data_IF_143761790362
#
_entry.id   IF_143761790362
#
_cell.length_a   1.000
_cell.length_b   1.000
_cell.length_c   1.000
_cell.angle_alpha   90.00
_cell.angle_beta   90.00
_cell.angle_gamma   90.00
#
_symmetry.space_group_name_H-M   'P 1'
#
loop_
_entity.id
_entity.type
_entity.pdbx_description
1 polymer ?
#
# COMPACT_ATOMS: atom_id res chain seq x y z
N UNK A 1 2.40 -23.28 -17.88
CA UNK A 1 3.03 -24.30 -16.86
C UNK A 1 2.17 -24.88 -15.99
N UNK A 2 2.85 -25.73 -15.36
CA UNK A 2 2.24 -26.90 -14.19
C UNK A 2 1.55 -26.28 -13.67
N UNK A 3 2.22 -25.33 -12.78
CA UNK A 3 1.70 -24.54 -11.39
C UNK A 3 0.81 -23.86 -12.06
N UNK A 4 0.47 -23.09 -13.39
CA UNK A 4 -0.91 -22.36 -13.43
C UNK A 4 -1.83 -23.26 -13.63
N UNK A 5 -1.78 -24.04 -14.26
CA UNK A 5 -2.78 -25.58 -14.37
C UNK A 5 -3.56 -25.37 -13.34
N UNK A 6 -2.55 -25.57 -11.81
CA UNK A 6 -3.08 -26.36 -10.69
C UNK A 6 -3.89 -25.06 -10.28
N UNK A 7 -3.15 -23.84 -10.02
CA UNK A 7 -4.06 -22.80 -9.47
C UNK A 7 -5.10 -21.73 -10.79
N UNK A 8 -5.10 -21.88 -11.52
CA UNK A 8 -5.94 -21.61 -12.76
C UNK A 8 -7.91 -21.62 -11.85
N UNK A 9 -8.07 -23.05 -11.40
CA UNK A 9 -9.40 -23.18 -11.33
C UNK A 9 -9.62 -22.23 -10.22
N UNK A 10 -8.64 -21.74 -9.11
CA UNK A 10 -9.01 -20.80 -7.73
C UNK A 10 -8.69 -19.59 -8.54
N UNK A 11 -7.93 -19.19 -9.62
CA UNK A 11 -8.27 -17.85 -10.25
C UNK A 11 -9.16 -17.78 -10.62
N UNK A 12 -10.20 -18.57 -11.65
CA UNK A 12 -10.97 -18.78 -11.93
C UNK A 12 -12.96 -18.40 -11.11
N UNK A 13 -12.50 -18.95 -9.94
CA UNK A 13 -13.87 -18.81 -8.96
C UNK A 13 -13.34 -17.56 -8.27
N UNK A 14 -12.00 -16.67 -8.08
CA UNK A 14 -11.95 -15.53 -7.42
C UNK A 14 -12.41 -14.68 -8.39
N UNK A 15 -11.94 -14.60 -9.64
CA UNK A 15 -12.70 -13.43 -10.54
C UNK A 15 -14.32 -13.60 -10.76
N UNK A 16 -14.91 -15.00 -10.91
CA UNK A 16 -16.06 -14.88 -10.73
C UNK A 16 -16.74 -14.30 -9.29
N UNK A 17 -16.33 -14.25 -8.20
CA UNK A 17 -16.36 -13.60 -7.11
C UNK A 17 -16.13 -12.13 -7.36
N UNK A 18 -15.23 -11.50 -7.86
CA UNK A 18 -14.76 -10.39 -7.48
C UNK A 18 -15.62 -9.44 -8.74
N UNK A 19 -16.55 -10.01 -9.81
CA UNK A 19 -17.15 -9.29 -11.02
C UNK A 19 -18.27 -8.76 -10.35
N UNK A 20 -18.98 -9.42 -9.59
CA UNK A 20 -19.83 -9.12 -9.26
C UNK A 20 -19.55 -8.57 -7.85
N UNK A 21 -18.86 -8.96 -6.83
CA UNK A 21 -18.51 -7.75 -5.26
C UNK A 21 -17.33 -6.92 -5.38
N UNK A 22 -16.57 -6.40 -6.83
CA UNK A 22 -15.72 -4.89 -6.50
C UNK A 22 -15.93 -4.15 -5.94
N UNK A 23 -17.34 -3.89 -6.05
CA UNK A 23 -18.05 -2.35 -5.36
C UNK A 23 -18.48 -2.18 -4.21
N UNK A 24 -18.57 -3.91 -3.82
CA UNK A 24 -19.11 -3.73 -2.69
C UNK A 24 -18.32 -3.25 -1.23
N UNK A 25 -18.89 -2.38 -0.41
CA UNK A 25 -18.17 -2.19 0.89
C UNK A 25 -17.36 -3.23 1.55
N UNK A 26 -16.29 -2.90 1.82
CA UNK A 26 -15.53 -3.81 3.18
C UNK A 26 -14.78 -3.71 3.89
N UNK A 27 -13.70 -3.99 4.62
CA UNK A 27 -12.26 -3.26 5.24
C UNK A 27 -11.27 -3.23 4.36
N UNK A 28 -10.61 -2.40 4.66
CA UNK A 28 -9.28 -2.26 4.18
C UNK A 28 -8.50 -2.95 4.40
N UNK A 29 -6.77 -3.04 3.96
CA UNK A 29 -5.84 -3.67 4.45
C UNK A 29 -5.58 -3.71 6.00
N UNK A 30 -6.05 -2.48 6.44
CA UNK A 30 -5.69 -2.13 8.20
C UNK A 30 -7.03 -2.93 8.79
N UNK A 31 -7.92 -3.80 8.18
CA UNK A 31 -9.28 -4.10 9.12
C UNK A 31 -9.76 -3.06 9.65
N UNK A 32 -9.93 -1.96 8.81
CA UNK A 32 -11.04 -0.93 9.31
C UNK A 32 -11.91 -0.16 8.29
N UNK A 33 -13.08 0.48 9.06
CA UNK A 33 -14.06 1.12 7.61
C UNK A 33 -15.06 -0.11 6.92
N UNK A 34 -15.54 -0.96 7.07
CA UNK A 34 -16.28 -2.09 6.79
C UNK A 34 -17.47 -1.41 5.61
N UNK A 35 -17.81 -0.14 5.72
CA UNK A 35 -18.75 0.61 4.91
C UNK A 35 -18.19 1.48 3.58
N UNK A 36 -17.09 1.15 3.68
CA UNK A 36 -16.18 2.05 2.78
C UNK A 36 -15.56 1.13 1.46
N UNK A 37 -15.40 1.80 0.10
CA UNK A 37 -14.56 1.31 -0.97
C UNK A 37 -13.22 1.89 -0.79
N UNK A 38 -12.30 1.37 -0.93
CA UNK A 38 -11.08 1.65 -0.37
C UNK A 38 -10.39 1.45 -1.63
N UNK A 39 -9.60 2.51 -2.06
CA UNK A 39 -9.00 2.59 -3.43
C UNK A 39 -7.74 1.91 -3.26
N UNK A 40 -7.25 1.38 -2.31
CA UNK A 40 -5.59 0.66 -2.30
C UNK A 40 -6.35 -0.84 -2.58
N UNK A 41 -7.42 -1.47 -1.80
CA UNK A 41 -7.83 -1.84 -2.23
C UNK A 41 -8.57 -2.35 -3.85
N UNK A 42 -9.32 -1.61 -4.10
CA UNK A 42 -9.58 -1.53 -5.63
C UNK A 42 -8.01 -1.61 -6.50
N UNK A 43 -7.06 -1.42 -6.51
CA UNK A 43 -5.56 -1.10 -6.85
C UNK A 43 -5.36 -2.25 -6.95
N UNK A 44 -4.89 -3.38 -5.60
CA UNK A 44 -5.16 -4.51 -5.52
C UNK A 44 -5.86 -5.29 -6.75
N UNK A 45 -7.18 -5.08 -6.85
CA UNK A 45 -8.08 -5.74 -7.52
C UNK A 45 -7.63 -5.89 -9.03
N UNK A 46 -7.49 -4.39 -9.45
CA UNK A 46 -7.10 -4.04 -10.90
C UNK A 46 -5.65 -4.75 -11.02
N UNK A 47 -4.53 -4.62 -9.93
CA UNK A 47 -3.41 -5.16 -10.58
C UNK A 47 -3.16 -6.86 -10.67
N UNK A 48 -4.06 -7.52 -9.77
CA UNK A 48 -4.05 -8.36 -10.31
C UNK A 48 -4.72 -9.41 -11.59
N UNK A 49 -6.49 -8.87 -11.61
CA UNK A 49 -7.08 -8.66 -12.34
C UNK A 49 -6.00 -8.89 -14.48
N UNK A 50 -5.57 -7.19 -13.92
CA UNK A 50 -4.27 -7.13 -15.32
C UNK A 50 -3.59 -8.36 -15.47
N UNK A 51 -2.89 -8.33 -14.32
CA UNK A 51 -1.81 -9.63 -14.47
C UNK A 51 -2.42 -11.12 -14.91
N UNK A 52 -3.21 -11.43 -14.56
CA UNK A 52 -3.92 -12.44 -14.84
C UNK A 52 -4.48 -12.55 -16.56
N UNK A 53 -5.62 -11.20 -16.49
CA UNK A 53 -5.94 -10.98 -18.00
C UNK A 53 -4.28 -10.68 -19.26
N UNK A 54 -3.37 -10.65 -18.63
CA UNK A 54 -1.98 -10.52 -19.56
C UNK A 54 -2.20 -12.03 -20.43
N UNK A 55 -1.90 -12.60 -18.97
CA UNK A 55 -1.59 -14.28 -19.10
C UNK A 55 -2.12 -15.19 -20.00
N UNK A 56 -3.76 -15.37 -19.01
CA UNK A 56 -4.48 -15.97 -19.72
C UNK A 56 -5.77 -15.32 -19.63
N UNK A 57 -6.21 -14.37 -20.90
CA UNK A 57 -7.49 -13.53 -21.09
C UNK A 57 -8.62 -14.13 -20.98
N UNK A 58 -8.74 -15.31 -21.45
CA UNK A 58 -10.36 -16.19 -20.83
C UNK A 58 -9.89 -16.53 -19.19
N UNK A 59 -9.61 -16.27 -18.25
CA UNK A 59 -10.35 -15.86 -17.09
C UNK A 59 -10.85 -14.75 -16.47
N UNK A 60 -9.99 -13.86 -17.16
CA UNK A 60 -10.84 -11.90 -16.65
C UNK A 60 -11.20 -11.54 -17.82
N UNK A 61 -12.58 -11.30 -18.01
CA UNK A 61 -12.98 -10.08 -18.68
C UNK A 61 -12.72 -9.07 -18.64
N UNK A 62 -12.21 -8.56 -19.97
CA UNK A 62 -11.37 -7.42 -20.46
C UNK A 62 -11.99 -5.90 -19.45
N UNK A 63 -13.68 -5.70 -19.31
CA UNK A 63 -14.19 -4.59 -18.92
C UNK A 63 -13.94 -4.11 -17.61
N UNK A 64 -13.53 -5.79 -16.91
CA UNK A 64 -13.74 -5.89 -15.49
C UNK A 64 -12.47 -4.65 -14.93
N UNK A 65 -10.69 -5.23 -15.09
CA UNK A 65 -10.03 -4.12 -14.73
C UNK A 65 -10.01 -2.57 -15.10
N UNK A 66 -10.74 -2.66 -16.75
CA UNK A 66 -10.88 -1.24 -17.33
C UNK A 66 -11.76 -0.41 -16.15
N UNK A 67 -12.99 -1.21 -15.91
CA UNK A 67 -14.00 -0.23 -14.84
C UNK A 67 -12.99 0.26 -13.85
N UNK A 68 -12.28 -0.89 -12.83
CA UNK A 68 -12.04 -0.39 -11.96
C UNK A 68 -11.48 0.47 -12.11
N UNK A 69 -10.07 0.58 -12.79
CA UNK A 69 -9.73 1.61 -12.79
C UNK A 69 -10.30 3.04 -13.36
N UNK A 70 -11.24 3.24 -14.45
CA UNK A 70 -12.43 4.21 -14.56
C UNK A 70 -12.84 4.67 -13.16
N UNK A 71 -13.33 3.54 -12.41
CA UNK A 71 -14.02 4.00 -10.49
C UNK A 71 -12.78 4.91 -10.01
N UNK A 72 -11.96 4.12 -9.82
CA UNK A 72 -10.73 4.87 -9.09
C UNK A 72 -10.74 6.38 -9.66
N UNK A 73 -10.27 5.86 -11.04
CA UNK A 73 -9.88 7.99 -11.48
C UNK A 73 -10.78 8.85 -10.85
N UNK A 74 -12.31 8.31 -11.82
CA UNK A 74 -13.42 9.71 -11.67
C UNK A 74 -13.84 9.44 -10.41
N UNK A 75 -14.14 8.98 -9.30
CA UNK A 75 -14.68 9.29 -8.62
C UNK A 75 -13.15 8.98 -7.22
N UNK A 76 -12.19 8.80 -7.59
CA UNK A 76 -11.60 8.86 -6.04
C UNK A 76 -10.20 9.97 -6.22
N UNK A 77 -10.77 10.92 -7.11
CA UNK A 77 -9.50 12.13 -7.16
C UNK A 77 -10.00 13.13 -6.13
N UNK A 78 -8.92 13.29 -5.39
CA UNK A 78 -9.99 14.51 -4.84
C UNK A 78 -9.39 16.20 -4.67
N UNK A 79 -9.39 16.81 -4.25
CA UNK A 79 -9.36 18.58 -4.49
C UNK A 79 -7.93 18.70 -4.58
N UNK A 80 -7.04 18.48 -4.25
CA UNK A 80 -5.86 18.39 -4.48
C UNK A 80 -4.96 17.77 -5.57
N UNK A 81 -5.58 16.95 -6.46
CA UNK A 81 -5.59 16.46 -7.45
C UNK A 81 -5.14 15.34 -7.52
N UNK A 82 -4.56 14.75 -6.22
CA UNK A 82 -4.29 12.96 -6.07
C UNK A 82 -5.28 12.03 -5.31
N UNK A 83 -4.84 10.56 -5.23
CA UNK A 83 -5.81 10.22 -4.98
C UNK A 83 -6.08 9.92 -3.63
N UNK A 84 -7.53 10.01 -3.10
CA UNK A 84 -7.99 9.82 -1.24
C UNK A 84 -8.23 8.36 -1.10
N UNK A 85 -8.31 7.84 0.29
CA UNK A 85 -8.13 6.32 0.45
C UNK A 85 -9.47 5.82 0.43
N UNK A 86 -10.47 6.75 0.43
CA UNK A 86 -11.77 6.24 -0.12
C UNK A 86 -12.69 6.58 -1.49
N UNK A 87 -12.85 5.36 -2.12
CA UNK A 87 -13.52 5.80 -3.35
C UNK A 87 -15.28 6.18 -2.63
N UNK A 88 -15.67 7.30 -3.08
CA UNK A 88 -16.99 7.92 -2.65
C UNK A 88 -18.39 6.49 -3.31
N UNK A 89 -19.30 6.40 -3.00
CA UNK A 89 -20.26 5.43 -3.86
C UNK A 89 -20.68 7.19 -4.58
N UNK A 90 -21.42 7.34 -5.92
CA UNK A 90 -22.05 7.80 -6.45
C UNK A 90 -21.80 9.38 -6.42
N UNK A 91 -20.92 10.58 -7.03
CA UNK A 91 -21.16 12.22 -7.50
C UNK A 91 -20.69 12.66 -6.19
N UNK A 92 -20.69 12.29 -5.24
CA UNK A 92 -19.89 12.75 -4.24
C UNK A 92 -18.75 13.06 -3.69
N UNK A 93 -18.27 14.19 -3.09
CA UNK A 93 -16.61 14.99 -3.44
C UNK A 93 -15.79 13.34 -2.62
N UNK A 94 -14.65 12.82 -3.17
CA UNK A 94 -14.37 11.88 -2.29
C UNK A 94 -13.34 13.19 -0.87
N UNK A 95 -13.35 12.25 -0.06
CA UNK A 95 -12.60 13.25 1.06
C UNK A 95 -11.47 13.79 1.09
N UNK A 96 -10.55 14.05 1.61
CA UNK A 96 -8.86 14.35 2.12
C UNK A 96 -8.03 13.73 2.16
N UNK A 97 -8.88 12.70 3.35
CA UNK A 97 -8.03 11.20 3.61
C UNK A 97 -6.67 10.58 3.14
N UNK A 98 -5.50 10.42 3.25
CA UNK A 98 -4.53 9.68 2.38
C UNK A 98 -4.13 8.67 3.56
N UNK A 99 -3.79 7.77 3.02
CA UNK A 99 -3.44 6.43 3.37
C UNK A 99 -2.04 5.88 2.71
N UNK A 100 -0.95 5.39 3.52
CA UNK A 100 -0.03 5.16 2.71
C UNK A 100 -0.43 4.13 1.92
N UNK A 101 -1.17 2.70 2.22
CA UNK A 101 -1.27 2.53 1.14
C UNK A 101 -1.66 3.04 -0.53
N UNK A 102 -2.13 4.00 -0.53
CA UNK A 102 -2.43 4.44 -2.11
C UNK A 102 -0.72 4.75 -2.62
N UNK A 103 0.19 3.64 -2.28
CA UNK A 103 1.81 3.59 -2.67
C UNK A 103 0.97 2.65 -3.66
N UNK A 104 0.81 2.27 -3.41
CA UNK A 104 0.13 0.94 -4.30
C UNK A 104 -0.35 0.64 -5.42
N UNK A 105 -1.54 2.53 -5.79
CA UNK A 105 -1.40 2.37 -6.68
C UNK A 105 -0.79 2.88 -8.05
N UNK A 106 0.33 2.59 -7.45
CA UNK A 106 2.00 2.75 -8.49
C UNK A 106 2.45 1.13 -8.68
N UNK A 107 2.85 0.85 -7.39
CA UNK A 107 3.61 -0.45 -7.27
C UNK A 107 2.91 -0.87 -5.81
N UNK A 108 2.91 -2.04 -6.27
CA UNK A 108 3.18 -3.00 -7.41
C UNK A 108 2.18 -3.22 -8.44
N UNK A 109 0.86 -2.62 -8.34
CA UNK A 109 -0.45 -2.65 -9.12
C UNK A 109 -0.46 -2.51 -9.94
N UNK A 110 0.33 -0.97 -10.54
CA UNK A 110 0.59 -0.70 -12.23
C UNK A 110 -0.68 0.26 -12.30
N UNK A 111 -1.59 0.69 -11.37
CA UNK A 111 -2.64 1.49 -12.32
C UNK A 111 -2.46 2.65 -12.58
N UNK A 112 -1.38 3.20 -11.82
CA UNK A 112 -0.56 4.75 -12.22
C UNK A 112 0.97 4.45 -12.62
N UNK A 113 1.32 5.25 -13.23
CA UNK A 113 2.45 4.74 -13.31
C UNK A 113 3.39 5.58 -11.94
N UNK A 114 4.80 5.92 -11.89
CA UNK A 114 5.08 6.44 -10.65
C UNK A 114 5.07 8.17 -10.96
N UNK A 115 5.28 8.37 -12.34
CA UNK A 115 5.67 9.71 -13.20
C UNK A 115 4.38 10.74 -13.44
N UNK A 116 3.33 9.55 -12.95
CA UNK A 116 1.68 9.53 -13.33
C UNK A 116 1.42 11.16 -12.74
N UNK A 117 1.06 12.71 -13.21
CA UNK A 117 0.28 13.37 -12.26
C UNK A 117 -0.61 13.24 -11.23
N UNK A 118 -1.26 12.58 -11.45
CA UNK A 118 -2.11 12.11 -10.03
C UNK A 118 -1.38 11.57 -9.14
N UNK A 119 -0.44 10.44 -9.31
CA UNK A 119 0.32 9.84 -8.46
C UNK A 119 1.27 10.56 -7.59
N UNK A 120 1.85 11.70 -8.39
CA UNK A 120 2.44 12.16 -7.79
C UNK A 120 1.81 13.31 -6.90
N UNK A 121 0.63 13.88 -7.09
CA UNK A 121 -0.15 14.82 -6.30
C UNK A 121 -0.44 13.80 -5.09
N UNK A 122 -0.66 12.13 -5.35
CA UNK A 122 -0.82 11.53 -4.01
C UNK A 122 0.40 11.26 -3.39
N UNK A 123 1.81 10.87 -3.83
CA UNK A 123 2.67 10.84 -2.96
C UNK A 123 3.23 12.31 -2.36
N UNK A 124 3.01 13.28 -2.54
CA UNK A 124 3.47 14.24 -2.47
C UNK A 124 2.55 14.59 -0.79
N UNK A 125 1.12 14.44 -1.39
CA UNK A 125 0.28 14.35 0.06
C UNK A 125 0.86 12.88 1.05
N UNK A 126 1.52 11.97 0.72
CA UNK A 126 1.33 10.70 1.86
C UNK A 126 3.00 11.59 2.11
N UNK A 127 3.74 12.04 1.22
CA UNK A 127 4.86 12.97 2.31
C UNK A 127 4.82 13.91 3.18
N UNK A 128 3.90 14.43 2.62
CA UNK A 128 3.83 16.02 3.54
C UNK A 128 2.77 15.48 5.29
N UNK A 129 2.11 14.25 5.23
CA UNK A 129 1.36 14.31 6.15
C UNK A 129 1.69 12.79 7.14
N UNK A 130 2.38 11.85 6.25
CA UNK A 130 2.45 10.06 7.15
C UNK A 130 4.27 9.92 6.77
N UNK A 131 5.03 10.62 6.27
CA UNK A 131 6.46 10.53 6.49
C UNK A 131 6.91 11.65 7.30
N UNK A 132 7.90 10.78 8.42
CA UNK A 132 8.55 11.52 9.25
C UNK A 132 9.85 11.77 9.15
N UNK A 133 10.08 13.08 9.01
CA UNK A 133 11.78 13.59 8.52
C UNK A 133 12.88 12.71 9.61
N UNK A 134 13.79 11.97 9.00
CA UNK A 134 14.63 10.89 9.49
C UNK A 134 13.93 10.07 10.14
N UNK A 135 12.59 9.33 10.05
CA UNK A 135 11.66 8.62 10.58
C UNK A 135 11.28 7.27 9.27
N UNK A 136 10.61 6.80 9.84
CA UNK A 136 9.67 5.99 8.96
C UNK A 136 8.04 6.40 8.64
N UNK A 137 7.04 6.16 8.45
CA UNK A 137 5.72 6.36 7.49
C UNK A 137 4.60 5.66 8.47
N UNK A 138 3.60 6.67 8.55
CA UNK A 138 2.44 6.36 9.26
C UNK A 138 1.59 5.59 8.27
N UNK A 139 0.39 4.89 9.02
CA UNK A 139 -0.63 4.46 8.22
C UNK A 139 -1.60 5.66 7.07
N UNK A 140 -1.99 6.47 8.34
CA UNK A 140 -2.74 7.49 7.92
C UNK A 140 -2.89 8.34 9.01
N UNK A 141 -3.40 9.52 9.57
CA UNK A 141 -3.08 10.56 10.69
C UNK A 141 -3.99 9.89 11.86
N UNK A 142 -5.27 10.07 11.51
CA UNK A 142 -5.95 8.92 12.86
C UNK A 142 -6.02 7.98 13.51
N UNK A 143 -4.68 7.38 13.02
CA UNK A 143 -4.42 6.20 13.56
C UNK A 143 -4.07 5.96 15.04
N UNK A 144 -4.47 4.90 16.11
CA UNK A 144 -4.31 5.14 17.07
C UNK A 144 -4.26 3.35 17.72
N UNK A 145 -3.71 2.60 16.44
CA UNK A 145 -3.20 1.80 16.81
C UNK A 145 -1.99 1.03 17.24
N UNK A 146 -1.45 0.68 18.51
CA UNK A 146 -0.38 0.94 19.28
C UNK A 146 -0.16 2.37 19.50
N UNK A 147 -1.30 3.47 19.42
CA UNK A 147 -0.76 4.62 19.23
C UNK A 147 -0.16 5.34 17.63
N UNK A 148 -0.51 4.69 17.21
CA UNK A 148 0.11 5.30 15.67
C UNK A 148 1.39 5.11 15.66
N UNK A 149 2.25 4.05 15.22
CA UNK A 149 3.31 4.52 15.25
C UNK A 149 4.06 4.40 13.62
N UNK A 150 5.01 4.35 13.77
CA UNK A 150 6.02 4.38 12.25
C UNK A 150 6.22 2.88 11.68
N UNK A 151 5.66 2.59 10.18
CA UNK A 151 5.38 0.83 9.82
C UNK A 151 6.65 0.75 9.08
N UNK A 152 7.69 -0.02 9.39
CA UNK A 152 8.50 -0.41 8.40
C UNK A 152 8.55 -0.52 6.81
N UNK A 153 7.22 -1.67 6.70
CA UNK A 153 6.66 -2.26 5.30
C UNK A 153 6.38 -1.02 5.03
N UNK A 154 5.72 0.24 5.55
CA UNK A 154 5.34 1.49 4.56
C UNK A 154 6.94 2.39 4.50
N UNK A 155 7.57 2.37 5.09
CA UNK A 155 8.75 3.03 4.63
C UNK A 155 9.53 2.43 3.82
N UNK A 156 9.95 0.93 3.65
CA UNK A 156 10.40 0.45 2.92
C UNK A 156 9.25 0.39 1.24
N UNK A 157 8.03 0.67 1.31
CA UNK A 157 7.09 0.60 -0.13
C UNK A 157 7.55 2.33 -0.48
N UNK A 158 7.56 3.28 0.49
CA UNK A 158 7.88 4.72 -0.27
C UNK A 158 9.21 4.81 -0.35
N UNK A 159 10.61 4.03 0.07
CA UNK A 159 11.62 3.63 -0.31
C UNK A 159 11.35 3.03 -2.05
N UNK A 160 10.82 2.11 -2.57
CA UNK A 160 10.48 1.48 -3.67
C UNK A 160 10.00 2.14 -4.66
N UNK A 161 9.33 3.20 -4.07
CA UNK A 161 8.59 4.13 -5.11
C UNK A 161 9.51 5.20 -5.22
N UNK A 162 10.74 5.73 -4.29
CA UNK A 162 11.64 6.76 -5.12
C UNK A 162 12.92 5.85 -5.60
N UNK A 163 12.85 4.64 -5.43
CA UNK A 163 13.77 3.95 -6.37
C UNK A 163 13.45 3.65 -7.67
N UNK A 164 12.26 3.56 -8.28
CA UNK A 164 11.11 4.21 -9.53
C UNK A 164 11.53 5.52 -9.64
N UNK A 165 10.88 6.10 -9.25
CA UNK A 165 11.28 7.64 -9.79
C UNK A 165 13.09 8.60 -9.50
N UNK A 166 13.52 7.06 -9.21
CA UNK A 166 15.21 7.22 -9.41
C UNK A 166 15.83 8.69 -8.34
N UNK A 167 15.42 8.74 -7.15
CA UNK A 167 15.53 9.01 -6.46
C UNK A 167 15.95 8.49 -4.71
N UNK A 168 17.38 8.07 -5.44
CA UNK A 168 17.84 7.19 -4.68
C UNK A 168 18.25 7.09 -3.80
N UNK A 169 19.01 8.85 -3.06
CA UNK A 169 19.18 8.76 -1.88
C UNK A 169 18.22 9.08 -0.95
N UNK A 170 16.90 9.18 -1.51
CA UNK A 170 15.93 9.45 -0.47
C UNK A 170 15.73 7.57 0.06
N UNK A 171 16.26 6.99 -1.28
CA UNK A 171 15.37 5.26 -1.04
C UNK A 171 16.13 4.93 0.04
N UNK A 172 17.95 5.20 -0.28
CA UNK A 172 18.72 4.97 0.77
C UNK A 172 18.56 4.96 2.15
N UNK A 173 18.37 6.18 2.74
CA UNK A 173 17.93 6.67 4.13
C UNK A 173 16.77 6.22 4.33
N UNK A 174 15.25 5.58 3.94
CA UNK A 174 14.53 4.62 4.13
C UNK A 174 15.36 3.63 4.20
N UNK A 175 15.96 2.50 3.93
CA UNK A 175 16.41 1.64 3.97
C UNK A 175 17.27 1.35 4.78
N UNK A 176 18.39 2.61 5.00
CA UNK A 176 19.19 2.57 6.00
C UNK A 176 18.08 2.63 7.72
N UNK A 177 16.97 3.57 7.61
CA UNK A 177 16.54 3.38 8.88
C UNK A 177 15.64 2.18 9.11
N UNK A 178 15.10 1.53 8.32
CA UNK A 178 14.72 0.21 8.67
C UNK A 178 15.50 -0.51 9.17
N UNK A 179 16.79 -0.78 8.55
CA UNK A 179 17.93 -1.42 9.16
C UNK A 179 18.45 -1.41 10.92
N UNK A 180 18.03 0.16 11.08
CA UNK A 180 18.67 0.95 12.36
C UNK A 180 17.22 0.13 13.16
N UNK A 181 16.27 -0.64 12.65
CA UNK A 181 14.87 -0.75 13.50
C UNK A 181 15.28 -2.32 13.91
N UNK A 182 15.62 -3.15 13.24
CA UNK A 182 16.32 -4.42 14.15
C UNK A 182 16.47 -4.55 15.31
N UNK A 183 15.83 -5.73 15.63
CA UNK A 183 16.87 -6.01 16.89
C UNK A 183 17.94 -6.27 16.60
N UNK A 184 18.52 -6.93 18.35
CA UNK A 184 19.58 -8.14 18.46
C UNK A 184 20.06 -9.10 16.97
N UNK A 185 18.67 -9.48 16.90
CA UNK A 185 18.87 -11.31 16.15
C UNK A 185 18.23 -10.42 14.97
N UNK A 186 18.22 -9.73 14.64
CA UNK A 186 17.90 -9.31 13.29
C UNK A 186 16.46 -8.89 13.08
N UNK A 187 15.32 -9.18 13.80
CA UNK A 187 13.88 -8.98 13.63
C UNK A 187 13.55 -7.92 13.47
N UNK A 188 12.49 -7.46 12.37
CA UNK A 188 12.33 -6.76 11.94
C UNK A 188 10.46 -6.09 12.41
N UNK A 189 10.06 -5.35 13.15
CA UNK A 189 8.54 -5.20 13.83
C UNK A 189 7.90 -4.62 13.15
N UNK A 190 6.54 -4.96 13.00
CA UNK A 190 5.35 -4.17 12.45
C UNK A 190 6.13 -2.73 12.40
N UNK A 191 5.59 -1.81 13.46
CA UNK A 191 5.97 -0.58 13.57
C UNK A 191 6.57 -0.49 15.01
N UNK A 192 7.56 1.20 15.50
CA UNK A 192 7.86 1.56 16.02
C UNK A 192 7.71 3.10 16.38
N UNK A 193 7.55 3.12 17.78
CA UNK A 193 6.78 4.16 18.69
C UNK A 193 7.61 5.56 19.26
N UNK A 194 8.91 5.47 18.25
CA UNK A 194 9.93 6.65 18.48
C UNK A 194 9.35 7.89 18.49
N UNK A 195 7.92 7.90 17.39
CA UNK A 195 7.12 9.05 17.32
C UNK A 195 5.46 8.74 17.26
N UNK A 196 4.78 8.89 18.05
CA UNK A 196 3.58 8.38 18.51
C UNK A 196 2.83 9.43 17.58
N UNK A 197 1.54 9.05 17.01
CA UNK A 197 0.08 10.21 16.67
C UNK A 197 -0.79 10.48 18.07
N UNK A 198 -0.74 9.24 18.69
CA UNK A 198 -1.43 9.29 19.67
C UNK A 198 -1.16 8.08 20.84
N UNK A 199 -0.25 8.96 21.73
CA UNK A 199 0.65 7.79 22.84
C UNK A 199 -0.25 7.62 23.89
N UNK A 200 -1.66 8.20 24.74
CA UNK A 200 -2.49 7.47 25.15
C UNK A 200 -3.28 6.73 24.68
N UNK A 201 -3.10 6.06 23.75
CA UNK A 201 -3.66 4.94 22.77
C UNK A 201 -2.58 3.53 23.34
N UNK A 202 -1.29 3.80 23.26
CA UNK A 202 -0.07 3.02 23.43
C UNK A 202 -0.23 1.84 24.28
N UNK A 203 -0.70 2.62 25.64
CA UNK A 203 -0.34 1.52 26.98
C UNK A 203 -1.75 0.47 27.06
N UNK A 204 -2.77 0.82 26.54
CA UNK A 204 -3.80 0.09 26.39
C UNK A 204 -3.90 -0.65 25.06
N UNK A 205 -3.49 -0.23 24.31
CA UNK A 205 -3.14 -1.52 23.35
C UNK A 205 -1.99 -2.65 23.60
N UNK A 206 -1.33 -1.93 24.43
CA UNK A 206 0.25 -3.18 24.85
C UNK A 206 -0.58 -4.25 26.11
N UNK A 207 -1.68 -3.36 27.04
CA UNK A 207 -1.82 -4.38 27.93
C UNK A 207 -3.10 -5.08 27.21
N UNK A 208 -3.36 -5.28 26.11
CA UNK A 208 -4.66 -5.80 25.65
C UNK A 208 -4.31 -7.16 25.08
N UNK A 209 -2.74 -6.36 24.01
CA UNK A 209 -1.79 -7.62 22.95
C UNK A 209 -1.02 -7.80 23.22
N UNK A 210 -0.14 -7.64 24.38
CA UNK A 210 1.36 -7.47 24.61
C UNK A 210 1.68 -6.66 23.49
N UNK A 211 3.38 -6.40 23.44
CA UNK A 211 3.74 -5.37 22.27
C UNK A 211 3.45 -5.45 21.01
N UNK A 212 3.62 -4.96 20.06
CA UNK A 212 3.50 -4.87 18.62
C UNK A 212 4.88 -5.84 18.11
N UNK A 213 3.82 -6.46 16.97
CA UNK A 213 4.21 -7.97 16.47
C UNK A 213 6.37 -7.85 16.11
N UNK A 214 6.71 -8.36 16.46
CA UNK A 214 8.35 -8.67 16.35
C UNK A 214 8.54 -10.10 16.27
N UNK A 215 9.27 -10.72 14.86
CA UNK A 215 8.76 -9.98 14.00
C UNK A 215 7.97 -10.16 13.20
N UNK A 216 7.59 -9.15 12.15
CA UNK A 216 6.77 -9.22 11.37
C UNK A 216 7.26 -9.65 9.59
N UNK A 217 6.93 -10.91 9.08
CA UNK A 217 7.34 -11.36 8.72
C UNK A 217 6.76 -10.15 7.15
N UNK A 218 5.95 -9.63 7.18
CA UNK A 218 5.51 -8.88 5.79
C UNK A 218 6.54 -7.26 6.04
N UNK A 219 6.75 -6.65 6.73
CA UNK A 219 8.38 -5.93 7.03
C UNK A 219 9.43 -6.26 6.49
N UNK A 220 9.71 -7.62 6.79
CA UNK A 220 11.05 -8.70 6.17
C UNK A 220 10.56 -8.63 4.65
N UNK A 221 9.81 -9.28 4.76
CA UNK A 221 9.34 -9.10 2.74
C UNK A 221 9.59 -7.76 1.93
N UNK A 222 9.01 -6.87 2.69
CA UNK A 222 9.28 -5.43 1.80
C UNK A 222 10.64 -4.93 2.02
N UNK A 223 11.58 -5.18 3.08
CA UNK A 223 13.05 -4.81 3.05
C UNK A 223 13.37 -5.33 2.14
N UNK A 224 13.57 -6.63 1.81
CA UNK A 224 14.12 -7.41 0.51
C UNK A 224 13.75 -6.73 -0.43
N UNK A 225 12.43 -6.46 -0.74
CA UNK A 225 12.19 -5.93 -1.99
C UNK A 225 12.39 -4.45 -2.51
N UNK A 226 12.50 -3.58 -1.36
CA UNK A 226 14.25 -2.43 -1.29
C UNK A 226 15.25 -2.62 -1.87
N UNK A 227 15.41 -3.77 -1.08
CA UNK A 227 17.17 -4.45 -1.26
C UNK A 227 17.35 -4.35 -2.76
N UNK A 228 16.61 -5.49 -2.77
CA UNK A 228 16.63 -5.41 -4.47
C UNK A 228 16.47 -4.71 -5.65
N UNK A 229 15.59 -3.87 -5.56
CA UNK A 229 14.99 -2.50 -6.04
C UNK A 229 16.61 -1.57 -6.11
N UNK A 230 16.82 -1.64 -4.73
CA UNK A 230 18.48 -0.85 -5.24
C UNK A 230 19.30 -1.44 -5.85
N UNK A 231 19.65 -2.39 -5.02
CA UNK A 231 20.46 -3.46 -5.92
C UNK A 231 20.29 -3.41 -8.05
N UNK A 232 19.18 -3.91 -8.07
CA UNK A 232 19.02 -3.53 -9.48
C UNK A 232 19.51 -1.99 -10.13
N UNK A 233 18.83 -1.00 -9.26
CA UNK A 233 19.15 0.27 -10.20
C UNK A 233 20.51 0.45 -10.04
N UNK A 234 21.15 -0.08 -8.91
CA UNK A 234 23.11 0.11 -9.01
C UNK A 234 23.68 -0.73 -10.57
N UNK A 235 23.09 -1.52 -10.75
CA UNK A 235 23.86 -2.65 -11.26
C UNK A 235 23.92 -2.35 -12.86
N UNK A 236 22.25 -1.33 -12.91
CA UNK A 236 22.07 -1.21 -14.27
C UNK A 236 22.71 0.62 -14.60
N UNK A 237 23.52 1.29 -13.83
CA UNK A 237 23.93 2.30 -13.61
C UNK A 237 25.41 2.36 -13.99
#
# INVERSE_FOLDING_TARGET
>A
PALWQEVRPAAALLVSYLEVLWQSPNYDCWEEHRDKVHTATLAALYGGLQAVHDYDPAVVPTELPISIRKKILTDGIADYGGLSKFVPPNTASPGKLVDASLLWTAVPFGLLSVDDPVFLATLRQIERELAVSGGGVYRYRDDTYFGGGEWLLLAAWLGWVYVELGRMDEARVLHAWIVEQATEEGHLPEQVDHHLLDASYYDGWVAKWGTSACPLLWSHAMFLILDDAIQQKVSNA
#
